data_IF_674302522510
#
_entry.id   IF_674302522510
#
_cell.length_a   1.000
_cell.length_b   1.000
_cell.length_c   1.000
_cell.angle_alpha   90.00
_cell.angle_beta   90.00
_cell.angle_gamma   90.00
#
_symmetry.space_group_name_H-M   'P 1'
#
loop_
_entity.id
_entity.type
_entity.pdbx_description
1 polymer ?
#
# COMPACT_ATOMS: atom_id res chain seq x y z
N UNK A 1 18.91 67.76 -5.61
CA UNK A 1 17.70 68.27 -6.54
C UNK A 1 17.24 68.12 -7.74
N UNK A 2 15.98 67.70 -7.90
CA UNK A 2 15.61 67.59 -9.48
C UNK A 2 15.87 66.12 -10.37
N UNK A 3 14.86 65.48 -10.37
CA UNK A 3 13.92 64.83 -11.14
C UNK A 3 13.95 65.74 -12.77
N UNK A 4 14.01 64.21 -13.17
CA UNK A 4 12.76 64.01 -14.39
C UNK A 4 13.02 62.62 -15.43
N UNK A 5 12.39 61.64 -15.45
CA UNK A 5 12.39 61.00 -16.50
C UNK A 5 10.73 60.45 -16.37
N UNK A 6 10.10 60.44 -17.24
CA UNK A 6 8.76 60.17 -17.52
C UNK A 6 8.27 59.14 -17.72
N UNK A 7 7.05 58.36 -17.73
CA UNK A 7 6.40 57.45 -18.20
C UNK A 7 6.38 56.06 -17.80
N UNK A 8 6.12 56.12 -16.55
CA UNK A 8 5.20 54.67 -15.83
C UNK A 8 3.74 55.36 -15.90
N UNK A 9 2.96 54.73 -17.45
CA UNK A 9 2.12 54.88 -17.45
C UNK A 9 1.00 54.14 -18.27
N UNK A 10 0.40 53.22 -17.74
CA UNK A 10 -0.06 51.64 -18.28
C UNK A 10 0.55 50.33 -18.01
N UNK A 11 0.54 49.83 -16.83
CA UNK A 11 -0.07 48.45 -16.55
C UNK A 11 -1.48 48.98 -15.25
N UNK A 12 -2.39 48.94 -16.52
CA UNK A 12 -3.99 48.95 -15.63
C UNK A 12 -4.21 46.69 -15.50
N UNK A 13 -4.28 46.65 -14.07
CA UNK A 13 -5.48 46.09 -13.36
C UNK A 13 -5.62 45.26 -14.25
N UNK A 14 -5.97 43.70 -13.19
CA UNK A 14 -6.91 42.54 -13.42
C UNK A 14 -6.55 41.46 -14.04
N UNK A 15 -5.84 40.29 -12.84
CA UNK A 15 -5.87 39.29 -12.99
C UNK A 15 -5.38 38.58 -11.74
N UNK A 16 -5.65 38.97 -10.34
CA UNK A 16 -5.23 38.23 -9.50
C UNK A 16 -6.06 36.78 -9.17
N UNK A 17 -5.58 36.05 -10.16
CA UNK A 17 -5.67 34.27 -9.93
C UNK A 17 -5.66 34.06 -8.49
N UNK A 18 -6.33 33.88 -7.91
CA UNK A 18 -6.27 32.65 -6.36
C UNK A 18 -6.05 31.50 -7.28
N UNK A 19 -4.95 31.05 -7.43
CA UNK A 19 -4.83 29.56 -7.49
C UNK A 19 -4.88 29.19 -6.11
N UNK A 20 -6.17 28.19 -6.08
CA UNK A 20 -5.90 27.56 -4.96
C UNK A 20 -5.61 26.06 -5.60
N UNK A 21 -3.80 25.88 -5.26
CA UNK A 21 -3.48 24.60 -5.27
C UNK A 21 -4.08 23.68 -4.47
N UNK A 22 -4.84 22.97 -4.69
CA UNK A 22 -5.17 21.79 -3.71
C UNK A 22 -4.44 20.46 -4.31
N UNK A 23 -3.60 20.33 -3.49
CA UNK A 23 -2.82 19.06 -3.15
C UNK A 23 -3.36 17.88 -3.18
N UNK A 24 -3.96 17.37 -4.68
CA UNK A 24 -4.70 16.01 -4.90
C UNK A 24 -2.96 14.74 -3.97
N UNK A 25 -3.57 14.59 -2.82
CA UNK A 25 -2.94 13.42 -2.76
C UNK A 25 -3.78 12.37 -2.99
N UNK A 26 -2.60 11.27 -3.57
CA UNK A 26 -3.11 9.65 -3.91
C UNK A 26 -3.70 9.08 -3.32
N UNK A 27 -4.98 8.46 -3.48
CA UNK A 27 -5.60 7.42 -2.54
C UNK A 27 -4.62 6.36 -2.26
N UNK A 28 -4.38 5.86 -1.56
CA UNK A 28 -3.87 4.40 -1.25
C UNK A 28 -4.32 3.25 -2.01
N UNK A 29 -3.88 2.67 -2.70
CA UNK A 29 -4.25 1.54 -3.36
C UNK A 29 -3.83 0.39 -2.51
N UNK A 30 -4.41 -0.49 -2.07
CA UNK A 30 -4.20 -2.06 -1.13
C UNK A 30 -3.69 -2.98 -2.29
N UNK A 31 -2.48 -3.46 -1.74
CA UNK A 31 -1.64 -4.39 -3.26
C UNK A 31 -1.20 -5.83 -1.88
N UNK A 32 -1.37 -6.59 -2.71
CA UNK A 32 -0.89 -8.04 -2.23
C UNK A 32 -0.04 -8.74 -3.62
N UNK A 33 0.24 -9.74 -2.48
CA UNK A 33 1.54 -11.01 -2.98
C UNK A 33 0.64 -11.88 -3.56
N UNK A 34 1.04 -11.79 -5.04
CA UNK A 34 0.78 -12.79 -5.95
C UNK A 34 0.63 -14.37 -5.37
N UNK A 35 -0.58 -15.40 -5.62
CA UNK A 35 -0.62 -17.08 -5.12
C UNK A 35 0.76 -17.75 -6.09
N UNK A 36 0.45 -17.16 -7.32
CA UNK A 36 1.64 -18.01 -8.58
C UNK A 36 3.06 -18.22 -7.58
N UNK A 37 3.22 -17.45 -6.74
CA UNK A 37 5.04 -17.26 -7.17
C UNK A 37 5.86 -17.31 -5.92
N UNK A 38 5.15 -18.78 -5.10
CA UNK A 38 5.43 -19.28 -3.78
C UNK A 38 6.94 -20.30 -4.76
N UNK A 39 8.14 -19.77 -4.53
CA UNK A 39 9.51 -20.69 -4.18
C UNK A 39 9.59 -21.86 -3.11
N UNK A 40 9.11 -22.73 -3.67
CA UNK A 40 9.25 -24.18 -2.87
C UNK A 40 8.08 -24.75 -1.64
N UNK A 41 7.00 -25.39 -2.38
CA UNK A 41 6.88 -26.89 -1.86
C UNK A 41 5.08 -26.77 -1.92
N UNK A 42 4.89 -27.92 -2.73
CA UNK A 42 5.22 -29.23 -3.05
C UNK A 42 5.41 -29.60 -4.27
N UNK A 43 6.08 -30.53 -5.01
CA UNK A 43 6.00 -31.75 -5.80
C UNK A 43 4.57 -32.63 -5.80
N UNK A 44 3.75 -32.13 -6.02
CA UNK A 44 3.02 -33.52 -6.55
C UNK A 44 2.14 -33.57 -7.60
N UNK A 45 2.55 -35.08 -7.69
CA UNK A 45 2.82 -35.63 -9.14
C UNK A 45 2.01 -35.62 -9.92
N UNK A 46 2.28 -35.22 -11.31
CA UNK A 46 1.63 -34.55 -12.36
C UNK A 46 1.15 -35.78 -13.64
N UNK A 47 0.08 -35.98 -13.02
CA UNK A 47 -1.04 -37.00 -13.78
C UNK A 47 -2.27 -37.41 -13.79
N UNK A 48 -2.96 -36.96 -14.57
CA UNK A 48 -4.94 -36.83 -14.45
C UNK A 48 -5.33 -35.91 -13.61
N UNK A 49 -5.21 -34.19 -13.64
CA UNK A 49 -6.23 -33.83 -13.80
C UNK A 49 -5.96 -32.39 -14.71
N UNK A 50 -7.48 -33.44 -15.85
CA UNK A 50 -7.82 -32.41 -17.48
C UNK A 50 -8.45 -31.70 -16.89
N UNK A 51 -8.35 -30.58 -17.04
CA UNK A 51 -9.03 -29.79 -17.43
C UNK A 51 -10.45 -29.17 -17.46
N UNK A 52 -10.47 -28.36 -16.34
CA UNK A 52 -12.12 -27.72 -15.99
C UNK A 52 -11.79 -26.25 -15.31
N UNK A 53 -10.39 -26.28 -15.31
CA UNK A 53 -9.71 -24.69 -14.72
C UNK A 53 -10.28 -23.24 -16.26
N UNK A 54 -10.97 -23.51 -17.14
CA UNK A 54 -10.77 -22.31 -17.66
C UNK A 54 -12.07 -21.74 -17.99
N UNK A 55 -13.26 -21.87 -16.50
CA UNK A 55 -14.79 -21.28 -16.12
C UNK A 55 -14.17 -20.19 -14.74
N UNK A 56 -13.02 -20.10 -14.30
CA UNK A 56 -12.74 -19.43 -12.93
C UNK A 56 -12.05 -18.47 -13.40
N UNK A 57 -12.22 -16.71 -13.31
CA UNK A 57 -11.37 -15.62 -13.20
C UNK A 57 -11.51 -15.82 -11.73
N UNK A 58 -10.50 -16.17 -10.79
CA UNK A 58 -10.21 -16.11 -9.68
C UNK A 58 -8.89 -15.31 -9.62
N UNK A 59 -8.77 -14.44 -8.63
CA UNK A 59 -7.65 -13.43 -9.12
C UNK A 59 -6.79 -14.29 -8.49
N UNK A 60 -5.77 -13.47 -9.70
CA UNK A 60 -4.03 -14.44 -9.05
C UNK A 60 -3.69 -13.89 -7.52
N UNK A 61 -4.03 -13.07 -6.57
CA UNK A 61 -4.40 -12.31 -5.26
C UNK A 61 -4.20 -13.72 -4.10
N UNK A 62 -3.61 -13.52 -3.42
CA UNK A 62 -4.26 -14.12 -1.63
C UNK A 62 -5.00 -14.03 -1.68
N UNK A 63 -6.21 -14.44 -1.01
CA UNK A 63 -8.14 -14.04 -0.66
C UNK A 63 -7.74 -13.45 0.79
N UNK A 64 -7.85 -12.59 0.82
CA UNK A 64 -7.72 -11.24 1.76
C UNK A 64 -8.94 -10.65 1.68
N UNK A 65 -9.69 -10.50 3.17
CA UNK A 65 -10.99 -9.38 2.97
C UNK A 65 -10.09 -8.40 4.26
N UNK A 66 -11.17 -7.51 3.62
CA UNK A 66 -11.17 -6.14 4.82
C UNK A 66 -10.85 -6.11 6.02
N UNK A 67 -11.44 -7.40 7.18
CA UNK A 67 -11.21 -8.11 8.15
C UNK A 67 -9.74 -8.55 8.86
N UNK A 68 -9.61 -9.10 7.31
CA UNK A 68 -7.93 -9.83 7.71
C UNK A 68 -6.71 -8.52 7.30
N UNK A 69 -7.26 -7.80 6.78
CA UNK A 69 -6.31 -6.27 7.28
C UNK A 69 -6.57 -5.56 8.07
N UNK A 70 -7.83 -5.24 9.03
CA UNK A 70 -7.31 -5.28 10.30
C UNK A 70 -7.20 -5.55 11.27
N UNK A 71 -6.75 -6.75 11.21
CA UNK A 71 -6.65 -7.71 12.13
C UNK A 71 -4.71 -7.32 12.22
N UNK A 72 -4.43 -8.30 10.95
CA UNK A 72 -2.79 -8.05 11.10
C UNK A 72 -2.08 -6.23 11.14
N UNK A 73 -3.04 -5.26 10.53
CA UNK A 73 -2.35 -4.30 11.16
C UNK A 73 -2.53 -3.82 12.70
N UNK A 74 -3.23 -4.52 13.12
CA UNK A 74 -4.18 -4.29 14.77
C UNK A 74 -2.69 -4.80 15.71
N UNK A 75 -1.92 -6.07 14.63
CA UNK A 75 -1.04 -6.77 15.47
C UNK A 75 -2.27 -8.20 15.96
N UNK A 76 -3.29 -8.46 15.28
CA UNK A 76 -3.91 -9.88 15.52
C UNK A 76 -3.45 -11.06 14.25
N UNK A 77 -2.74 -11.74 14.92
CA UNK A 77 -2.33 -13.02 14.11
C UNK A 77 -2.85 -13.51 12.82
N UNK A 78 -3.68 -13.00 11.65
CA UNK A 78 -3.79 -13.95 10.42
C UNK A 78 -3.15 -15.22 9.49
N UNK A 79 -3.90 -15.96 8.79
CA UNK A 79 -3.45 -16.77 8.14
C UNK A 79 -4.12 -16.77 6.80
N UNK A 80 -3.46 -17.07 5.66
CA UNK A 80 -3.91 -17.37 4.48
C UNK A 80 -3.31 -18.55 4.08
N UNK A 81 -4.26 -19.81 4.46
CA UNK A 81 -4.15 -20.93 4.49
C UNK A 81 -3.43 -21.61 5.78
N UNK A 82 -2.26 -22.21 5.39
CA UNK A 82 -1.23 -22.74 6.25
C UNK A 82 0.09 -21.27 6.29
N UNK A 83 0.03 -20.33 5.66
CA UNK A 83 1.37 -19.17 6.41
C UNK A 83 0.65 -18.02 7.09
N UNK A 84 1.13 -17.40 7.99
CA UNK A 84 0.99 -16.07 8.13
C UNK A 84 0.67 -15.23 7.66
N UNK A 85 -0.19 -14.39 7.77
CA UNK A 85 -0.04 -13.35 6.59
C UNK A 85 0.96 -12.01 7.05
N UNK A 86 1.82 -11.22 6.50
CA UNK A 86 2.53 -10.42 6.57
C UNK A 86 2.14 -9.16 6.11
N UNK A 87 1.93 -7.93 6.76
CA UNK A 87 1.75 -6.35 6.40
C UNK A 87 2.76 -5.65 6.54
N UNK A 88 3.24 -4.81 5.49
CA UNK A 88 4.41 -4.01 5.09
C UNK A 88 3.63 -2.42 5.57
N UNK A 89 4.51 -1.94 6.78
CA UNK A 89 4.06 -1.01 6.95
C UNK A 89 4.94 0.94 6.99
N UNK A 90 4.70 2.07 6.34
CA UNK A 90 5.59 3.24 6.58
C UNK A 90 5.43 3.64 7.78
N UNK A 91 6.27 4.23 8.78
CA UNK A 91 6.21 4.33 10.11
C UNK A 91 6.21 6.18 9.57
N UNK A 92 5.75 6.98 10.63
CA UNK A 92 5.43 8.39 11.07
C UNK A 92 4.34 8.86 10.26
N UNK A 93 4.19 9.91 9.78
CA UNK A 93 3.09 10.99 9.17
C UNK A 93 2.64 10.44 7.71
N UNK A 94 3.14 9.88 7.00
CA UNK A 94 3.28 9.84 5.58
C UNK A 94 2.07 9.84 5.61
N UNK A 95 1.33 11.04 4.44
CA UNK A 95 0.12 10.90 4.03
C UNK A 95 -0.56 9.47 3.44
N UNK A 96 0.10 8.61 2.40
CA UNK A 96 0.02 7.67 2.06
C UNK A 96 -0.37 6.67 3.17
N UNK A 97 0.56 6.72 4.07
CA UNK A 97 -0.15 5.40 5.16
C UNK A 97 -1.01 5.81 5.89
N UNK A 98 -1.35 6.93 6.66
CA UNK A 98 -2.28 8.62 7.55
C UNK A 98 -4.37 7.67 6.40
N UNK A 99 -3.81 8.27 4.96
CA UNK A 99 -4.71 7.61 4.46
C UNK A 99 -5.41 5.94 3.99
N UNK A 100 -4.09 5.01 4.22
CA UNK A 100 -4.40 4.46 4.13
C UNK A 100 -4.90 3.39 5.51
N UNK A 101 -4.24 3.72 6.77
CA UNK A 101 -5.40 3.10 7.64
C UNK A 101 -6.34 3.81 8.03
N UNK A 102 -6.51 5.43 8.07
CA UNK A 102 -7.75 5.27 7.92
C UNK A 102 -9.18 5.05 7.21
N UNK A 103 -8.68 4.62 5.97
CA UNK A 103 -9.77 3.71 4.80
C UNK A 103 -10.18 2.66 5.84
N UNK A 104 -9.24 1.88 6.52
CA UNK A 104 -9.76 0.85 7.75
C UNK A 104 -10.15 0.98 8.94
N UNK A 105 -10.23 2.21 9.28
CA UNK A 105 -10.65 2.73 10.59
C UNK A 105 -10.03 2.60 11.74
N UNK A 106 -8.79 2.56 11.19
CA UNK A 106 -7.52 2.16 12.05
C UNK A 106 -6.63 3.74 12.43
N UNK A 107 -5.88 3.71 13.95
CA UNK A 107 -5.09 4.69 13.81
C UNK A 107 -3.91 4.91 13.90
N UNK A 108 -3.12 5.45 13.06
CA UNK A 108 -1.75 5.30 12.43
C UNK A 108 -0.71 5.54 13.71
N UNK A 109 -0.84 6.20 14.54
CA UNK A 109 -0.23 6.71 15.89
C UNK A 109 -0.21 4.84 16.65
N UNK A 110 -1.50 4.34 16.61
CA UNK A 110 -1.29 2.83 17.29
C UNK A 110 -0.62 1.65 16.77
N UNK A 111 -0.66 2.12 15.59
CA UNK A 111 -0.02 1.56 14.70
C UNK A 111 1.34 0.67 14.83
N UNK A 112 1.85 2.61 14.53
CA UNK A 112 3.66 2.74 14.92
C UNK A 112 3.98 2.43 16.22
N UNK A 113 3.24 2.89 17.27
CA UNK A 113 3.57 2.24 18.52
C UNK A 113 3.65 0.50 18.74
N UNK A 114 2.30 -0.14 17.57
CA UNK A 114 2.63 -1.78 18.22
C UNK A 114 3.88 -2.24 17.04
N UNK A 115 3.92 -1.08 16.22
CA UNK A 115 5.38 -1.81 14.83
C UNK A 115 6.95 -1.33 15.66
N UNK A 116 6.86 -1.05 16.89
CA UNK A 116 8.18 -0.13 17.69
C UNK A 116 7.91 -1.55 19.23
N UNK A 117 6.53 -1.58 19.13
CA UNK A 117 6.51 -2.37 20.67
C UNK A 117 7.01 -4.32 19.97
N UNK A 118 7.31 -4.33 18.77
CA UNK A 118 7.64 -5.75 17.92
C UNK A 118 8.55 -6.65 18.42
N UNK A 119 9.31 -6.57 19.60
CA UNK A 119 10.51 -7.26 20.17
C UNK A 119 9.45 -8.61 21.13
N UNK A 120 8.57 -8.36 21.61
CA UNK A 120 7.71 -8.78 22.61
C UNK A 120 6.31 -9.60 21.97
N UNK A 121 5.79 -9.59 20.59
CA UNK A 121 4.63 -9.93 20.14
C UNK A 121 5.01 -9.92 18.95
N UNK A 122 5.31 -11.26 18.22
CA UNK A 122 5.65 -11.91 16.91
C UNK A 122 4.66 -11.24 15.71
N UNK A 123 4.83 -10.31 15.78
CA UNK A 123 4.13 -9.80 14.56
C UNK A 123 4.71 -9.62 13.39
N UNK A 124 4.35 -10.58 12.22
CA UNK A 124 4.45 -10.12 11.17
C UNK A 124 4.06 -8.65 10.40
N UNK A 125 4.59 -7.77 10.72
CA UNK A 125 4.47 -6.74 10.80
C UNK A 125 5.69 -6.04 10.33
N UNK A 126 6.09 -5.90 9.04
CA UNK A 126 7.49 -5.25 8.58
C UNK A 126 7.35 -3.71 8.30
N UNK A 127 8.78 -3.11 8.89
CA UNK A 127 8.69 -1.87 8.76
C UNK A 127 9.24 -1.30 7.05
N UNK A 128 9.24 -0.27 6.37
CA UNK A 128 9.70 0.35 5.25
C UNK A 128 9.30 1.74 5.30
N UNK A 129 10.64 2.09 4.55
CA UNK A 129 10.54 3.51 4.74
C UNK A 129 10.02 4.44 3.66
N UNK A 130 9.91 3.96 2.04
CA UNK A 130 9.02 4.47 1.04
C UNK A 130 8.44 3.38 0.18
N UNK A 131 7.90 3.65 -0.92
CA UNK A 131 7.21 3.01 -1.67
C UNK A 131 7.82 1.74 -2.27
N UNK A 132 9.02 2.25 -2.64
CA UNK A 132 9.71 1.22 -3.17
C UNK A 132 10.32 0.28 -2.25
N UNK A 133 10.71 0.36 -1.10
CA UNK A 133 10.90 -0.71 -0.23
C UNK A 133 9.28 -1.11 0.48
N UNK A 134 8.43 -0.82 0.27
CA UNK A 134 6.95 -1.33 0.36
C UNK A 134 6.53 -2.33 -0.73
N UNK A 135 6.33 -1.61 -1.93
CA UNK A 135 6.84 -2.66 -2.97
C UNK A 135 7.60 -4.22 -2.80
N UNK A 136 8.75 -3.89 -2.38
CA UNK A 136 10.03 -4.70 -2.36
C UNK A 136 8.99 -5.87 -0.92
N UNK A 137 8.98 -5.24 -0.37
CA UNK A 137 8.15 -6.06 0.93
C UNK A 137 7.65 -6.87 1.15
N UNK A 138 6.52 -6.34 0.22
CA UNK A 138 4.91 -7.09 -0.45
C UNK A 138 5.86 -8.36 -1.22
N UNK A 139 6.77 -8.27 -1.93
CA UNK A 139 7.41 -9.33 -2.71
C UNK A 139 7.88 -10.07 -2.31
N UNK A 140 8.75 -9.96 -1.06
CA UNK A 140 9.42 -10.90 -0.25
C UNK A 140 9.03 -11.37 0.93
N UNK A 141 7.65 -11.04 1.10
CA UNK A 141 7.16 -11.78 2.40
C UNK A 141 5.97 -12.52 2.16
N UNK A 142 5.79 -13.00 1.09
CA UNK A 142 4.69 -14.50 0.80
C UNK A 142 4.06 -15.15 2.45
N UNK A 143 2.70 -14.96 2.70
CA UNK A 143 1.54 -13.61 1.85
C UNK A 143 1.52 -12.45 2.41
N UNK A 144 1.70 -11.63 1.72
CA UNK A 144 1.90 -10.24 2.22
C UNK A 144 0.62 -9.50 1.42
N UNK A 145 0.88 -7.79 2.34
CA UNK A 145 -0.06 -6.89 1.70
C UNK A 145 0.39 -6.20 2.49
N UNK A 146 0.00 -4.32 1.60
CA UNK A 146 0.48 -3.29 1.93
C UNK A 146 0.04 -2.65 1.16
N UNK A 147 0.50 -0.83 0.72
CA UNK A 147 -0.26 -0.01 0.25
C UNK A 147 0.85 0.68 -0.67
N UNK A 148 -0.10 1.23 -1.68
CA UNK A 148 0.99 1.98 -3.15
C UNK A 148 0.17 3.02 -3.77
N UNK A 149 0.70 4.23 -3.87
CA UNK A 149 -0.09 5.57 -4.61
C UNK A 149 -0.17 5.11 -5.87
N UNK A 150 -0.31 4.02 -6.78
CA UNK A 150 0.43 3.86 -8.19
C UNK A 150 -0.57 2.10 -8.54
N UNK A 151 -1.33 1.76 -8.95
CA UNK A 151 -1.30 0.69 -8.90
C UNK A 151 -0.62 -0.03 -9.95
N UNK A 152 0.45 -1.44 -9.05
CA UNK A 152 1.33 -1.81 -9.50
C UNK A 152 1.08 -3.60 -9.64
N UNK A 153 1.17 -4.09 -11.14
CA UNK A 153 0.78 -5.44 -11.22
C UNK A 153 2.00 -6.08 -12.20
N UNK A 154 2.78 -6.93 -11.30
CA UNK A 154 3.28 -7.63 -11.39
C UNK A 154 3.14 -9.41 -11.15
N UNK A 155 4.36 -10.21 -11.33
CA UNK A 155 4.66 -11.95 -11.09
C UNK A 155 4.38 -11.91 -9.66
N UNK A 156 5.13 -10.98 -8.63
CA UNK A 156 4.63 -11.32 -7.51
C UNK A 156 4.21 -10.28 -6.56
N UNK A 157 2.87 -8.65 -7.09
CA UNK A 157 2.79 -8.15 -6.56
C UNK A 157 1.38 -8.04 -7.27
N UNK A 158 0.13 -7.65 -6.75
CA UNK A 158 -1.31 -6.67 -7.33
C UNK A 158 -2.10 -6.00 -6.38
N UNK A 159 -3.31 -5.57 -7.30
CA UNK A 159 -4.21 -5.04 -6.16
C UNK A 159 -4.75 -5.69 -5.80
N UNK A 160 -5.31 -5.74 -4.05
CA UNK A 160 -5.90 -6.48 -3.69
C UNK A 160 -7.66 -6.91 -3.70
N UNK A 161 -8.05 -5.57 -3.84
CA UNK A 161 -10.06 -4.90 -3.75
C UNK A 161 -9.63 -4.22 -5.07
#
# INVERSE_FOLDING_TARGET
>A
MKFTHTQLARCLSTWVLVTCATSVWADPIWHCSRTGHTEAQSAVDTSEQFSLASMSSAPDVIGVSIRDLIDIYSGVPVRVGDLPLSACFMPGRDPLSLAALQSLGLQPPAIQALARKSSLVQSNLHLVTDEQQMHACISRHFPAVGYLSKPVDTDKVLPCF
#
